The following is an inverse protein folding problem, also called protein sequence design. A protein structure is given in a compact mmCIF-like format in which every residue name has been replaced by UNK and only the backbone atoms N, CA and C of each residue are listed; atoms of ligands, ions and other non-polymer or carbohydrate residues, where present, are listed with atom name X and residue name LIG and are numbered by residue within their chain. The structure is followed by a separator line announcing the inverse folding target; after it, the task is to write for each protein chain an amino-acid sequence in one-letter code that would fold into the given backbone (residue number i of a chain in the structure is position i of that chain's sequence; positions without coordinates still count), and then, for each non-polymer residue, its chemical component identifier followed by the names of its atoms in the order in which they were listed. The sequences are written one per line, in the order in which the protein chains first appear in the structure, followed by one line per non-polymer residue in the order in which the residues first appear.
data_IF_124833418892
#
_entry.id   IF_124833418892
#
_cell.length_a   1.000
_cell.length_b   1.000
_cell.length_c   1.000
_cell.angle_alpha   90.00
_cell.angle_beta   90.00
_cell.angle_gamma   90.00
#
_symmetry.space_group_name_H-M   'P 1'
#
loop_
_entity.id
_entity.type
_entity.pdbx_description
1 polymer ?
#
# COMPACT_ATOMS: atom_id res chain seq x y z
N UNK A 1 7.96 17.30 -10.49
CA UNK A 1 8.29 16.01 -9.87
C UNK A 1 8.69 15.98 -8.51
N UNK A 2 7.96 14.56 -7.84
CA UNK A 2 7.97 15.13 -6.35
C UNK A 2 8.76 14.61 -5.72
N UNK A 3 9.60 15.35 -4.59
CA UNK A 3 10.82 14.92 -3.72
C UNK A 3 10.11 14.25 -3.04
N UNK A 4 11.76 13.31 -2.33
CA UNK A 4 11.51 12.10 -1.35
C UNK A 4 10.90 12.96 -0.23
N UNK A 5 11.22 13.94 0.02
CA UNK A 5 10.63 14.91 1.36
C UNK A 5 9.29 14.95 1.57
N UNK A 6 8.47 15.31 -0.33
CA UNK A 6 6.94 15.54 -0.47
C UNK A 6 6.36 14.40 -0.28
N UNK A 7 7.05 13.21 -0.50
CA UNK A 7 6.26 11.37 0.15
C UNK A 7 6.28 11.36 1.34
N UNK A 8 7.48 12.10 2.19
CA UNK A 8 7.63 11.48 3.78
C UNK A 8 6.57 12.44 4.24
N UNK A 9 6.61 14.00 4.11
CA UNK A 9 5.41 14.47 5.10
C UNK A 9 4.00 14.63 4.09
N UNK A 10 3.71 14.04 3.35
CA UNK A 10 2.39 13.25 2.71
C UNK A 10 2.18 11.85 3.50
N UNK A 11 2.79 11.39 3.54
CA UNK A 11 2.64 9.81 4.75
C UNK A 11 2.36 10.25 6.34
N UNK A 12 3.56 11.09 6.51
CA UNK A 12 3.51 11.77 7.90
C UNK A 12 1.96 12.22 8.13
N UNK A 13 1.28 12.74 6.98
CA UNK A 13 -0.08 13.43 7.34
C UNK A 13 -1.14 12.03 7.02
N UNK A 14 -1.12 11.70 6.26
CA UNK A 14 -1.86 10.01 6.09
C UNK A 14 -1.71 9.56 7.68
N UNK A 15 -0.47 9.33 8.17
CA UNK A 15 -0.53 8.30 9.36
C UNK A 15 -0.91 9.20 10.71
N UNK A 16 -0.83 10.39 11.00
CA UNK A 16 -1.51 11.55 11.58
C UNK A 16 -3.22 11.20 11.75
N UNK A 17 -3.86 11.47 10.17
CA UNK A 17 -5.31 11.16 10.14
C UNK A 17 -5.30 9.88 10.39
N UNK A 18 -4.70 8.95 10.54
CA UNK A 18 -5.26 7.41 10.21
C UNK A 18 -5.73 7.07 11.97
N UNK A 19 -4.35 7.79 12.73
CA UNK A 19 -4.77 7.51 13.93
C UNK A 19 -5.38 8.29 14.63
N UNK A 20 -6.27 9.39 14.10
CA UNK A 20 -6.98 10.24 14.36
C UNK A 20 -9.03 9.92 14.30
N UNK A 21 -8.79 8.94 13.29
CA UNK A 21 -9.92 7.96 12.82
C UNK A 21 -9.89 6.51 13.77
N UNK A 22 -8.70 5.85 13.88
CA UNK A 22 -8.46 4.44 14.73
C UNK A 22 -8.82 5.36 16.04
N UNK A 23 -8.88 6.68 16.78
CA UNK A 23 -9.08 6.84 18.24
C UNK A 23 -10.82 7.59 18.50
N UNK A 24 -11.26 7.57 17.44
CA UNK A 24 -13.04 7.90 17.31
C UNK A 24 -13.66 6.11 17.57
N UNK A 25 -14.66 6.36 18.36
CA UNK A 25 -15.63 5.51 18.40
C UNK A 25 -16.48 5.17 17.98
N UNK A 26 -17.19 3.98 17.77
CA UNK A 26 -18.23 3.24 17.03
C UNK A 26 -19.59 3.63 17.51
N UNK A 27 -19.54 3.65 18.93
CA UNK A 27 -20.67 3.48 19.70
C UNK A 27 -22.02 4.35 19.85
N UNK A 28 -21.75 5.70 19.42
CA UNK A 28 -22.85 6.55 18.64
C UNK A 28 -23.07 6.63 17.94
N UNK A 29 -22.59 5.29 16.86
CA UNK A 29 -23.38 5.17 15.70
C UNK A 29 -24.64 4.54 15.38
N UNK A 30 -25.69 4.84 14.30
CA UNK A 30 -25.95 4.10 14.14
C UNK A 30 -25.84 3.02 13.13
N UNK A 31 -26.26 2.13 13.11
CA UNK A 31 -26.25 0.66 12.53
C UNK A 31 -26.18 1.46 10.63
N UNK A 32 -27.01 2.48 9.88
CA UNK A 32 -26.46 3.04 8.60
C UNK A 32 -25.23 3.81 8.70
N UNK A 33 -25.29 4.70 9.89
CA UNK A 33 -24.00 5.53 9.26
C UNK A 33 -22.54 4.33 9.29
N UNK A 34 -22.57 3.44 10.48
CA UNK A 34 -21.40 2.01 10.57
C UNK A 34 -21.51 1.72 8.96
N UNK A 35 -22.17 1.35 8.05
CA UNK A 35 -22.04 1.01 7.28
C UNK A 35 -21.75 1.78 5.85
N UNK A 36 -22.01 3.25 6.03
CA UNK A 36 -21.77 4.47 5.24
C UNK A 36 -20.00 4.37 5.14
N UNK A 37 -19.74 4.65 6.81
CA UNK A 37 -18.29 4.78 7.32
C UNK A 37 -17.93 3.14 6.94
N UNK A 38 -17.84 2.24 6.60
CA UNK A 38 -17.48 0.86 6.01
C UNK A 38 -16.81 0.94 4.41
N UNK A 39 -17.95 1.28 3.76
CA UNK A 39 -17.78 1.61 2.17
C UNK A 39 -16.91 2.61 2.09
N UNK A 40 -16.60 4.08 3.05
CA UNK A 40 -16.01 4.88 3.26
C UNK A 40 -14.51 4.68 3.32
N UNK A 41 -14.35 3.75 4.35
CA UNK A 41 -12.70 3.33 4.47
C UNK A 41 -12.61 1.98 3.38
N UNK A 42 -13.52 1.14 3.11
CA UNK A 42 -12.90 0.80 1.94
C UNK A 42 -12.56 1.11 0.72
N UNK A 43 -12.97 2.15 0.16
CA UNK A 43 -12.66 3.10 -0.68
C UNK A 43 -11.33 3.60 -0.53
N UNK A 44 -11.08 4.06 0.74
CA UNK A 44 -9.46 4.81 1.41
C UNK A 44 -8.38 3.75 0.88
N UNK A 45 -8.89 2.02 1.70
CA UNK A 45 -7.77 0.85 1.53
C UNK A 45 -7.90 0.37 -0.14
N UNK A 46 -8.54 0.59 -1.62
CA UNK A 46 -8.55 0.98 -2.50
C UNK A 46 -7.42 1.69 -2.73
N UNK A 47 -7.69 3.01 -2.80
CA UNK A 47 -6.92 3.85 -3.06
C UNK A 47 -5.21 3.78 -2.86
N UNK A 48 -5.10 3.47 -1.42
CA UNK A 48 -3.72 3.43 -1.31
C UNK A 48 -2.90 1.71 -1.29
N UNK A 49 -4.25 0.91 -1.99
CA UNK A 49 -3.97 -0.59 -2.81
C UNK A 49 -3.70 0.17 -3.56
N UNK A 50 -4.30 0.74 -4.61
CA UNK A 50 -3.62 0.74 -6.13
C UNK A 50 -2.46 1.91 -6.24
N UNK A 51 -2.43 3.15 -5.20
CA UNK A 51 -0.45 3.79 -4.87
C UNK A 51 0.16 2.46 -4.79
N UNK A 52 0.38 1.78 -3.64
CA UNK A 52 1.58 0.90 -3.90
C UNK A 52 1.77 -0.22 -4.60
N UNK A 53 0.77 -0.59 -5.59
CA UNK A 53 0.94 -1.23 -6.92
C UNK A 53 1.23 -0.62 -7.65
N UNK A 54 1.08 0.51 -7.82
CA UNK A 54 1.79 1.60 -8.90
C UNK A 54 3.34 1.49 -8.56
N UNK A 55 3.49 1.92 -7.41
CA UNK A 55 5.13 1.88 -6.76
C UNK A 55 5.62 0.83 -6.97
N UNK A 56 5.14 -0.60 -6.60
CA UNK A 56 5.62 -1.28 -6.73
C UNK A 56 5.61 -2.29 -8.23
N UNK A 57 4.81 -1.79 -9.32
CA UNK A 57 5.08 -1.88 -10.60
C UNK A 57 6.52 -1.35 -11.36
N UNK A 58 6.67 0.22 -10.13
CA UNK A 58 8.31 0.79 -11.27
C UNK A 58 8.96 0.24 -10.24
N UNK A 59 9.11 -0.12 -8.98
CA UNK A 59 10.51 -0.82 -8.72
C UNK A 59 10.98 -2.26 -9.28
N UNK A 60 9.51 -3.04 -9.68
CA UNK A 60 9.86 -4.60 -10.30
C UNK A 60 10.14 -3.90 -11.89
N UNK A 61 10.09 -2.90 -12.49
CA UNK A 61 10.71 -2.79 -13.56
C UNK A 61 12.03 -2.73 -14.08
N UNK A 62 12.71 -2.23 -12.78
CA UNK A 62 14.19 -2.69 -13.06
C UNK A 62 15.01 -3.90 -12.23
N UNK A 63 15.69 -4.19 -12.46
CA UNK A 63 16.47 -5.37 -12.25
C UNK A 63 16.94 -5.65 -10.73
N UNK A 64 16.86 -6.78 -10.48
CA UNK A 64 17.02 -7.19 -8.96
C UNK A 64 18.04 -6.12 -8.69
N UNK A 65 17.70 -5.30 -7.22
CA UNK A 65 19.03 -4.48 -6.96
C UNK A 65 20.25 -5.27 -6.67
N UNK A 66 21.25 -4.96 -6.74
CA UNK A 66 22.98 -5.18 -6.49
C UNK A 66 23.08 -5.67 -5.25
N UNK A 67 22.13 -4.64 -4.28
CA UNK A 67 22.43 -4.37 -2.59
C UNK A 67 21.71 -5.78 -1.83
N UNK A 68 21.13 -6.41 -2.53
CA UNK A 68 20.13 -7.55 -2.36
C UNK A 68 20.79 -8.68 -3.10
N UNK A 69 22.21 -8.94 -3.52
CA UNK A 69 22.91 -10.03 -3.87
C UNK A 69 22.45 -10.96 -4.98
N UNK A 70 21.48 -9.55 -5.35
CA UNK A 70 20.62 -11.07 -6.82
C UNK A 70 19.47 -11.08 -5.94
N UNK A 71 18.74 -11.32 -4.59
CA UNK A 71 17.94 -11.68 -4.61
C UNK A 71 16.70 -11.46 -5.21
N UNK A 72 15.59 -12.62 -5.77
CA UNK A 72 14.24 -12.46 -6.30
C UNK A 72 13.51 -10.99 -5.65
N UNK A 73 12.96 -10.61 -6.02
CA UNK A 73 12.16 -8.85 -5.42
C UNK A 73 11.46 -9.80 -4.59
N UNK A 74 10.47 -10.54 -4.42
CA UNK A 74 9.50 -11.48 -3.38
C UNK A 74 10.04 -11.52 -2.50
N UNK A 75 11.47 -12.08 -2.19
CA UNK A 75 12.32 -12.82 -1.18
C UNK A 75 12.25 -11.25 -0.46
N UNK A 76 13.09 -10.30 -0.90
CA UNK A 76 13.25 -9.13 -0.55
C UNK A 76 12.02 -8.37 -0.28
N UNK A 77 11.17 -8.48 -0.79
CA UNK A 77 9.82 -7.84 0.06
C UNK A 77 9.13 -7.73 0.96
N UNK A 78 9.05 -9.86 0.98
CA UNK A 78 8.53 -10.56 2.35
C UNK A 78 9.28 -10.07 3.49
N UNK A 79 11.10 -9.90 3.45
CA UNK A 79 11.52 -9.53 4.76
C UNK A 79 11.48 -7.87 4.40
N UNK A 80 11.09 -7.11 3.70
CA UNK A 80 11.12 -5.69 4.23
C UNK A 80 9.93 -5.24 4.61
N UNK A 81 8.84 -5.87 4.44
CA UNK A 81 7.07 -5.79 4.79
C UNK A 81 6.87 -6.68 5.73
N UNK A 82 7.51 -7.76 6.01
CA UNK A 82 7.09 -8.62 7.02
C UNK A 82 5.91 -9.56 6.49
N UNK A 83 5.81 -9.87 5.35
CA UNK A 83 4.77 -10.99 4.65
C UNK A 83 5.68 -11.90 4.48
N UNK A 84 4.62 -13.20 4.16
CA UNK A 84 4.68 -14.36 3.45
C UNK A 84 5.64 -14.12 2.08
N UNK A 85 6.62 -14.99 1.54
CA UNK A 85 6.86 -14.60 -0.05
C UNK A 85 5.74 -15.13 -1.01
N UNK A 86 4.63 -15.96 -0.60
CA UNK A 86 3.84 -16.18 -1.31
C UNK A 86 2.51 -14.60 -1.59
N UNK A 87 2.44 -13.97 -0.22
CA UNK A 87 1.97 -12.59 -0.74
C UNK A 87 2.83 -11.74 -1.52
N UNK A 88 4.43 -12.15 -1.21
CA UNK A 88 5.28 -11.03 -2.19
C UNK A 88 4.89 -11.38 -3.14
N UNK A 89 4.81 -12.61 -4.41
CA UNK A 89 4.53 -12.82 -5.22
C UNK A 89 3.11 -12.04 -5.86
N UNK A 90 1.88 -12.64 -4.90
CA UNK A 90 0.72 -11.98 -5.34
C UNK A 90 0.59 -10.67 -5.59
N UNK A 91 0.99 -9.85 -4.59
CA UNK A 91 1.61 -8.34 -5.13
C UNK A 91 2.19 -7.88 -6.09
N UNK A 92 2.87 -8.82 -6.62
CA UNK A 92 4.24 -8.39 -7.65
C UNK A 92 3.75 -8.86 -9.05
N UNK A 93 2.69 -9.97 -8.80
CA UNK A 93 1.41 -10.74 -10.18
C UNK A 93 0.84 -9.59 -9.85
N UNK A 94 0.13 -9.01 -9.51
CA UNK A 94 -1.34 -8.31 -9.72
C UNK A 94 -0.24 -6.68 -9.54
N UNK A 95 0.48 -6.28 -9.40
CA UNK A 95 1.25 -4.97 -10.38
C UNK A 95 1.50 -5.31 -11.45
N UNK A 96 2.33 -5.98 -11.96
CA UNK A 96 2.49 -6.46 -13.32
C UNK A 96 1.24 -6.79 -14.24
N UNK A 97 0.60 -7.55 -13.66
CA UNK A 97 -1.05 -7.36 -14.25
C UNK A 97 -1.41 -5.83 -14.79
N UNK A 98 -1.44 -4.80 -13.70
CA UNK A 98 -1.98 -3.61 -13.71
C UNK A 98 -1.04 -3.39 -14.78
N UNK A 99 0.24 -3.01 -15.10
CA UNK A 99 0.97 -2.59 -15.88
C UNK A 99 1.15 -2.44 -17.53
N UNK A 100 0.27 -3.87 -17.59
CA UNK A 100 -0.46 -4.22 -19.52
C UNK A 100 -1.00 -4.02 -19.28
N UNK A 101 -2.24 -2.76 -19.01
CA UNK A 101 -3.47 -2.72 -19.22
C UNK A 101 -3.40 -1.33 -19.42
N UNK A 102 -2.03 -0.50 -19.71
CA UNK A 102 -2.18 0.69 -19.83
C UNK A 102 -1.50 0.76 -20.91
#
# INVERSE_FOLDING_TARGET
MSSKNDWAEALDTVDRAYRQVADLSFHTLQPADQRALLVRLDALEKLLAATQRSLLGHLIAGPPPVEFAGAPWAKVLARRLRISEGEAHRRIAEAGAAAGAA
#
